data_IF_670773816783
#
_entry.id   IF_670773816783
#
_cell.length_a   1.000
_cell.length_b   1.000
_cell.length_c   1.000
_cell.angle_alpha   90.00
_cell.angle_beta   90.00
_cell.angle_gamma   90.00
#
_symmetry.space_group_name_H-M   'P 1'
#
loop_
_entity.id
_entity.type
_entity.pdbx_description
1 polymer ?
#
# COMPACT_ATOMS: atom_id res chain seq x y z
N UNK A 1 -22.49 -33.21 -18.81
CA UNK A 1 -22.22 -31.55 -18.46
C UNK A 1 -21.07 -31.92 -18.20
N UNK A 2 -20.05 -31.27 -18.65
CA UNK A 2 -18.30 -31.53 -18.44
C UNK A 2 -18.20 -30.70 -17.16
N UNK A 3 -17.37 -31.24 -16.06
CA UNK A 3 -17.06 -30.62 -15.01
C UNK A 3 -15.73 -29.65 -15.84
N UNK A 4 -16.03 -28.70 -15.56
CA UNK A 4 -14.94 -27.19 -14.96
C UNK A 4 -14.02 -28.26 -13.73
N UNK A 5 -12.69 -27.75 -14.07
CA UNK A 5 -12.17 -28.04 -13.07
C UNK A 5 -11.72 -27.05 -11.97
N UNK A 6 -11.39 -27.63 -10.47
CA UNK A 6 -11.60 -26.42 -9.55
C UNK A 6 -10.01 -25.72 -10.11
N UNK A 7 -10.26 -24.34 -10.36
CA UNK A 7 -9.29 -23.54 -9.99
C UNK A 7 -8.30 -24.03 -8.72
N UNK A 8 -7.56 -24.22 -8.55
CA UNK A 8 -6.84 -25.06 -7.54
C UNK A 8 -6.37 -22.94 -6.90
N UNK A 9 -6.59 -23.18 -5.32
CA UNK A 9 -6.70 -21.86 -4.96
C UNK A 9 -5.01 -21.71 -4.81
N UNK A 10 -4.47 -21.13 -5.93
CA UNK A 10 -2.84 -20.96 -5.36
C UNK A 10 -2.44 -19.58 -4.52
N UNK A 11 -1.72 -19.90 -3.47
CA UNK A 11 -1.56 -19.10 -2.22
C UNK A 11 -1.15 -18.11 -2.52
N UNK A 12 -1.68 -16.60 -2.10
CA UNK A 12 -1.17 -15.34 -2.69
C UNK A 12 0.28 -15.06 -2.84
N UNK A 13 0.67 -15.38 -1.50
CA UNK A 13 2.03 -15.37 -1.44
C UNK A 13 3.44 -16.51 -2.11
N UNK A 14 2.59 -17.38 -3.04
CA UNK A 14 3.27 -17.87 -4.14
C UNK A 14 2.96 -17.55 -5.42
N UNK A 15 2.40 -16.76 -5.71
CA UNK A 15 2.20 -16.08 -6.62
C UNK A 15 2.91 -14.49 -6.68
N UNK A 16 2.93 -14.23 -5.37
CA UNK A 16 3.77 -12.76 -5.16
C UNK A 16 5.41 -13.76 -5.55
N UNK A 17 5.88 -14.88 -4.70
CA UNK A 17 7.30 -15.09 -4.98
C UNK A 17 6.92 -15.39 -6.36
N UNK A 18 6.92 -16.53 -7.24
CA UNK A 18 7.16 -16.49 -8.14
C UNK A 18 6.98 -15.79 -9.42
N UNK A 19 6.70 -14.09 -9.37
CA UNK A 19 6.71 -12.86 -9.92
C UNK A 19 7.83 -11.96 -9.61
N UNK A 20 7.54 -11.98 -8.09
CA UNK A 20 8.98 -10.57 -7.59
C UNK A 20 10.23 -11.42 -6.91
N UNK A 21 10.22 -12.99 -6.87
CA UNK A 21 11.26 -13.37 -5.95
C UNK A 21 11.30 -13.57 -4.20
N UNK A 22 10.56 -12.67 -3.78
CA UNK A 22 10.49 -12.86 -2.64
C UNK A 22 8.95 -12.34 -2.02
N UNK A 23 8.62 -12.57 -0.55
CA UNK A 23 7.05 -12.93 0.07
C UNK A 23 7.79 -11.58 1.15
N UNK A 24 6.22 -11.02 1.59
CA UNK A 24 6.10 -10.08 2.75
C UNK A 24 4.98 -10.27 3.54
N UNK A 25 5.18 -10.28 5.03
CA UNK A 25 4.05 -10.47 5.55
C UNK A 25 4.03 -9.53 6.92
N UNK A 26 3.19 -9.27 7.69
CA UNK A 26 2.50 -8.63 8.67
C UNK A 26 2.65 -9.72 9.47
N UNK A 27 3.55 -8.60 10.62
CA UNK A 27 3.90 -9.66 12.05
C UNK A 27 4.34 -8.65 13.11
N UNK A 28 4.39 -9.10 14.48
CA UNK A 28 4.70 -8.47 15.22
C UNK A 28 5.92 -7.43 15.48
N UNK A 29 6.14 -6.42 15.49
CA UNK A 29 7.55 -5.59 14.92
C UNK A 29 8.44 -6.27 16.16
N UNK A 30 9.83 -6.01 15.66
CA UNK A 30 10.74 -6.42 16.27
C UNK A 30 11.12 -5.35 17.37
N UNK A 31 10.48 -3.71 17.00
CA UNK A 31 10.77 -2.68 18.22
C UNK A 31 9.94 -2.96 18.97
N UNK A 32 10.31 -2.50 20.57
CA UNK A 32 9.05 -2.27 21.12
C UNK A 32 8.70 -1.35 21.48
N UNK A 33 6.84 -1.58 21.62
CA UNK A 33 5.80 -0.65 21.51
C UNK A 33 5.66 -0.30 19.96
N UNK A 34 6.05 -1.01 18.71
CA UNK A 34 6.15 -0.28 17.67
C UNK A 34 4.53 -0.94 17.23
N UNK A 35 4.12 -2.18 17.82
CA UNK A 35 3.14 -2.78 17.08
C UNK A 35 3.01 -3.85 15.84
N UNK A 36 2.94 -3.73 14.83
CA UNK A 36 2.38 -3.98 13.38
C UNK A 36 4.15 -3.83 12.56
N UNK A 37 5.11 -4.86 12.41
CA UNK A 37 5.76 -4.47 11.39
C UNK A 37 5.53 -5.48 9.73
N UNK A 38 6.44 -5.41 9.26
CA UNK A 38 6.73 -5.64 7.53
C UNK A 38 7.90 -6.86 7.63
N UNK A 39 7.50 -7.75 7.05
CA UNK A 39 8.67 -8.95 7.06
C UNK A 39 8.91 -9.59 5.83
N UNK A 40 10.22 -9.61 5.19
CA UNK A 40 10.24 -10.05 4.27
C UNK A 40 10.74 -11.39 4.78
N UNK A 41 9.17 -12.52 4.27
CA UNK A 41 9.35 -14.21 4.70
C UNK A 41 10.10 -15.01 3.99
N UNK A 42 10.48 -14.89 2.72
CA UNK A 42 10.58 -16.01 2.06
C UNK A 42 11.64 -15.27 0.72
N UNK A 43 12.42 -15.48 0.11
CA UNK A 43 13.33 -15.29 -1.01
C UNK A 43 14.25 -14.03 -0.35
N UNK A 44 14.39 -12.66 -2.01
CA UNK A 44 15.25 -11.97 -1.52
C UNK A 44 14.76 -11.30 -2.65
N UNK A 45 15.03 -9.36 -2.10
CA UNK A 45 14.64 -8.31 -2.32
C UNK A 45 16.11 -7.35 -2.65
N UNK A 46 16.21 -7.55 -4.05
CA UNK A 46 17.26 -6.66 -5.17
C UNK A 46 17.35 -5.18 -4.18
N UNK A 47 17.79 -4.78 -4.18
CA UNK A 47 18.19 -3.39 -4.21
C UNK A 47 17.47 -2.38 -5.20
N UNK A 48 16.67 -1.50 -4.79
CA UNK A 48 16.30 -0.88 -5.78
C UNK A 48 14.45 -1.41 -6.37
N UNK A 49 14.49 -2.13 -5.73
CA UNK A 49 13.08 -2.65 -5.87
C UNK A 49 12.01 -2.33 -5.06
N UNK A 50 10.66 -1.96 -5.97
CA UNK A 50 9.67 -1.95 -5.62
C UNK A 50 9.37 -3.13 -4.48
N UNK A 51 9.11 -3.21 -2.98
CA UNK A 51 8.32 -3.98 -1.82
C UNK A 51 7.52 -4.09 -1.22
N UNK A 52 6.86 -2.59 -1.41
CA UNK A 52 5.10 -2.42 -0.44
C UNK A 52 4.84 -1.22 -1.41
N UNK A 53 3.20 -1.01 -1.39
CA UNK A 53 2.71 0.01 -1.49
C UNK A 53 2.18 0.85 -0.27
N UNK A 54 2.15 1.86 -0.22
CA UNK A 54 1.59 2.85 0.95
C UNK A 54 -0.06 3.21 0.20
N UNK A 55 -0.93 2.18 1.22
CA UNK A 55 -2.57 2.20 0.51
C UNK A 55 -3.16 3.61 1.19
N UNK A 56 -3.99 4.11 0.55
CA UNK A 56 -5.06 4.79 1.57
C UNK A 56 -5.57 5.87 0.34
N UNK A 57 -6.82 6.81 1.09
CA UNK A 57 -7.33 7.92 0.28
C UNK A 57 -6.82 9.02 0.11
N UNK A 58 -6.62 9.37 -1.21
CA UNK A 58 -5.62 10.42 -1.49
C UNK A 58 -6.30 11.72 -1.69
N UNK A 59 -5.90 12.69 -0.61
CA UNK A 59 -7.16 13.82 -0.72
C UNK A 59 -4.90 15.44 -1.48
N UNK A 60 -5.94 15.81 -2.42
CA UNK A 60 -5.30 16.71 -2.76
C UNK A 60 -5.28 18.58 -1.65
N UNK A 61 -4.53 18.95 -2.11
CA UNK A 61 -4.73 20.33 -1.07
C UNK A 61 -5.78 21.05 -1.43
N UNK A 62 -6.35 21.52 -0.13
CA UNK A 62 -7.50 21.62 0.36
C UNK A 62 -8.59 21.23 0.54
N UNK A 63 -8.72 19.92 0.02
CA UNK A 63 -9.99 18.75 0.28
C UNK A 63 -9.44 18.27 1.81
N UNK A 64 -11.06 18.43 2.15
CA UNK A 64 -11.58 17.75 3.50
C UNK A 64 -10.99 16.69 4.75
N UNK A 65 -9.67 17.40 4.92
CA UNK A 65 -8.99 16.00 5.42
C UNK A 65 -9.22 15.90 7.23
N UNK A 66 -10.22 17.36 7.67
CA UNK A 66 -9.75 17.37 9.16
C UNK A 66 -9.80 16.22 10.42
N UNK A 67 -11.63 15.41 9.81
CA UNK A 67 -11.83 14.91 10.88
C UNK A 67 -11.18 12.82 10.54
N UNK A 68 -10.34 13.05 9.21
CA UNK A 68 -9.92 11.39 9.60
C UNK A 68 -8.36 11.94 9.80
N UNK A 69 -7.51 13.30 9.87
CA UNK A 69 -6.22 13.50 10.42
C UNK A 69 -6.29 13.63 11.66
N UNK A 70 -7.25 13.64 12.86
CA UNK A 70 -7.46 13.74 13.87
C UNK A 70 -6.83 12.35 15.03
N UNK A 71 -5.81 12.52 15.10
CA UNK A 71 -4.77 11.07 16.00
C UNK A 71 -4.17 10.03 15.10
N UNK A 72 -4.63 10.26 13.69
CA UNK A 72 -4.06 9.43 12.78
C UNK A 72 -2.40 9.16 12.04
N UNK A 73 -1.93 8.36 12.59
CA UNK A 73 -0.55 8.09 12.44
C UNK A 73 0.05 8.32 11.00
N UNK A 74 -1.39 7.67 10.26
CA UNK A 74 -1.30 6.66 9.38
C UNK A 74 -1.48 7.79 7.61
N UNK A 75 -1.26 9.12 8.21
CA UNK A 75 -1.63 10.09 6.87
C UNK A 75 -0.24 10.29 6.55
N UNK A 76 0.37 9.75 5.39
CA UNK A 76 1.52 10.28 4.85
C UNK A 76 1.10 11.44 3.87
N UNK A 77 2.57 12.25 4.17
CA UNK A 77 2.47 13.85 3.53
C UNK A 77 2.92 13.82 2.05
N UNK A 78 2.62 13.70 0.52
CA UNK A 78 3.90 14.02 0.15
C UNK A 78 4.76 15.00 -0.36
N UNK A 79 5.18 15.51 -1.46
CA UNK A 79 6.22 16.73 -1.28
C UNK A 79 5.36 18.16 -1.79
N UNK A 80 4.15 17.50 -3.01
CA UNK A 80 3.29 18.60 -3.39
C UNK A 80 2.14 18.78 -2.55
N UNK A 81 2.61 18.46 -1.35
CA UNK A 81 1.33 18.75 -0.39
C UNK A 81 -0.23 17.72 -0.28
N UNK A 82 -0.02 16.92 -1.70
CA UNK A 82 -0.60 15.64 -1.03
C UNK A 82 -1.02 14.79 -0.26
N UNK A 83 -2.30 14.23 0.15
CA UNK A 83 -2.35 13.58 1.75
C UNK A 83 -2.77 12.41 1.49
N UNK A 84 -2.40 11.31 1.60
CA UNK A 84 -2.66 9.72 1.27
C UNK A 84 -2.76 9.21 2.87
N UNK A 85 -4.07 8.72 3.39
CA UNK A 85 -4.89 8.45 4.42
C UNK A 85 -4.60 6.55 4.84
N UNK A 86 -3.70 6.45 5.25
CA UNK A 86 -3.13 4.69 5.36
C UNK A 86 -4.52 4.11 6.28
N UNK A 87 -5.43 4.73 7.01
CA UNK A 87 -5.88 4.07 7.99
C UNK A 87 -6.96 3.28 7.68
N UNK A 88 -6.18 1.98 8.43
CA UNK A 88 -7.01 0.83 7.77
C UNK A 88 -8.65 1.11 8.89
N UNK A 89 -9.12 1.89 9.60
CA UNK A 89 -9.98 1.87 10.94
C UNK A 89 -10.66 2.88 11.15
N UNK A 90 -11.69 3.02 11.77
CA UNK A 90 -12.84 4.16 11.74
C UNK A 90 -13.48 5.33 10.68
N UNK A 91 -13.51 5.91 10.49
CA UNK A 91 -13.60 6.94 10.02
C UNK A 91 -12.94 6.70 8.32
N UNK A 92 -11.52 6.84 8.13
CA UNK A 92 -10.83 6.48 7.32
C UNK A 92 -11.04 5.54 6.51
N UNK A 93 -11.08 4.14 6.90
CA UNK A 93 -11.61 3.45 6.82
C UNK A 93 -13.49 3.48 5.62
N UNK A 94 -14.04 3.76 6.45
CA UNK A 94 -15.59 4.21 5.70
C UNK A 94 -15.20 5.24 4.91
N UNK A 95 -14.63 6.10 4.98
CA UNK A 95 -14.20 6.85 3.29
C UNK A 95 -13.53 6.47 2.40
N UNK A 96 -12.61 5.48 2.63
CA UNK A 96 -12.07 4.42 1.47
C UNK A 96 -13.04 3.78 0.78
N UNK A 97 -14.17 3.62 1.25
CA UNK A 97 -15.18 1.84 0.90
C UNK A 97 -16.36 3.25 0.51
N UNK A 98 -16.23 4.45 0.86
CA UNK A 98 -17.33 4.91 0.07
C UNK A 98 -16.69 5.56 -1.49
N UNK A 99 -15.68 6.26 -0.82
CA UNK A 99 -15.05 6.62 -2.20
C UNK A 99 -14.89 5.75 -3.23
N UNK A 100 -13.90 4.36 -3.12
CA UNK A 100 -13.85 2.91 -3.83
C UNK A 100 -15.19 2.70 -4.75
N UNK A 101 -16.36 2.99 -3.79
CA UNK A 101 -17.48 2.28 -4.18
C UNK A 101 -18.24 3.25 -5.40
N UNK A 102 -17.84 4.25 -4.88
CA UNK A 102 -18.17 5.71 -5.89
C UNK A 102 -17.76 5.56 -7.12
N UNK A 103 -16.63 5.12 -7.52
CA UNK A 103 -15.87 5.49 -8.63
C UNK A 103 -15.51 4.33 -9.01
N UNK A 104 -16.80 2.81 -8.71
CA UNK A 104 -16.86 2.14 -9.70
C UNK A 104 -17.61 1.89 -11.18
N UNK A 105 -16.63 1.64 -12.01
CA UNK A 105 -16.97 1.41 -13.22
C UNK A 105 -18.09 0.32 -13.88
N UNK A 106 -19.32 0.21 -13.41
CA UNK A 106 -19.96 -0.88 -13.98
C UNK A 106 -19.65 -2.53 -13.45
N UNK A 107 -19.09 -3.31 -14.47
CA UNK A 107 -18.70 -4.55 -13.27
C UNK A 107 -17.51 -4.54 -13.20
N UNK A 108 -16.19 -3.42 -12.88
CA UNK A 108 -15.11 -3.01 -13.19
C UNK A 108 -14.86 -2.41 -11.92
N UNK A 109 -13.96 -3.31 -11.10
CA UNK A 109 -13.73 -2.44 -9.49
C UNK A 109 -12.14 -1.45 -9.98
N UNK A 110 -12.13 0.06 -9.42
CA UNK A 110 -11.23 0.94 -9.60
C UNK A 110 -10.31 1.15 -8.45
N UNK A 111 -10.24 0.60 -7.53
CA UNK A 111 -9.28 0.44 -6.61
C UNK A 111 -9.65 -1.43 -5.86
N UNK A 112 -8.52 -1.24 -5.24
CA UNK A 112 -8.24 -2.52 -4.21
C UNK A 112 -8.59 -2.21 -2.62
N UNK A 113 -10.10 -2.54 -2.45
CA UNK A 113 -10.23 -2.35 -0.98
C UNK A 113 -10.21 -3.25 0.11
N UNK A 114 -9.26 -4.61 -0.33
CA UNK A 114 -9.03 -5.70 0.60
C UNK A 114 -7.74 -5.11 1.74
N UNK A 115 -7.34 -4.12 1.07
CA UNK A 115 -6.24 -3.82 2.29
C UNK A 115 -6.51 -3.01 3.51
N UNK A 116 -7.74 -2.93 3.54
CA UNK A 116 -8.69 -2.56 5.22
C UNK A 116 -8.85 -4.19 5.87
N UNK A 117 -8.44 -5.22 5.16
CA UNK A 117 -8.30 -6.20 6.14
C UNK A 117 -7.10 -7.18 6.13
N UNK A 118 -6.83 -8.03 7.31
CA UNK A 118 -5.50 -9.24 7.62
C UNK A 118 -5.47 -9.41 6.37
N UNK A 119 -5.88 -9.60 4.97
CA UNK A 119 -5.23 -10.15 3.87
C UNK A 119 -5.67 -9.91 2.66
N UNK A 120 -4.69 -8.63 2.15
CA UNK A 120 -5.21 -7.91 0.91
C UNK A 120 -4.66 -8.98 -0.42
N UNK A 121 -5.90 -8.64 -1.21
CA UNK A 121 -5.41 -9.51 -2.68
C UNK A 121 -3.90 -8.94 -3.62
N UNK A 122 -3.68 -7.39 -3.09
CA UNK A 122 -2.29 -6.87 -3.47
C UNK A 122 -1.66 -6.96 -2.05
N UNK A 123 -0.60 -8.23 -2.32
CA UNK A 123 0.33 -8.76 -0.96
C UNK A 123 0.74 -7.52 -0.46
N UNK A 124 1.38 -6.47 -1.82
CA UNK A 124 2.28 -5.47 -1.36
C UNK A 124 1.29 -3.98 -0.87
N UNK A 125 0.03 -3.87 -0.43
CA UNK A 125 -0.90 -2.97 0.22
C UNK A 125 -0.65 -3.44 1.96
N UNK A 126 0.43 -2.90 2.58
CA UNK A 126 0.75 -3.26 3.56
C UNK A 126 1.83 -2.11 3.98
N UNK A 127 2.26 -1.05 3.22
CA UNK A 127 2.95 0.13 3.57
C UNK A 127 2.70 0.81 4.64
N UNK A 128 1.57 1.05 4.80
CA UNK A 128 1.44 1.69 6.53
C UNK A 128 2.00 0.83 7.22
N UNK A 129 2.43 -0.50 7.86
CA UNK A 129 2.88 -0.87 8.73
C UNK A 129 4.53 -1.27 8.87
N UNK A 130 5.20 -0.63 7.92
CA UNK A 130 6.20 -0.33 7.55
C UNK A 130 6.97 0.69 8.59
N UNK A 131 7.60 0.32 10.09
CA UNK A 131 7.68 0.96 10.70
C UNK A 131 8.66 2.00 10.69
N UNK A 132 9.03 3.01 11.42
CA UNK A 132 10.27 4.21 11.04
C UNK A 132 11.38 3.06 11.55
N UNK A 133 12.60 3.63 11.11
CA UNK A 133 13.97 2.88 11.34
C UNK A 133 14.64 3.38 12.88
N UNK A 134 15.11 3.11 13.44
CA UNK A 134 15.54 3.90 15.22
C UNK A 134 17.41 3.77 14.53
N UNK A 135 18.07 3.87 15.79
CA UNK A 135 19.51 4.19 15.73
C UNK A 135 20.31 2.69 15.64
N UNK A 136 19.24 1.68 16.33
CA UNK A 136 19.74 0.25 16.03
C UNK A 136 19.11 -0.51 14.82
N UNK A 137 18.32 -0.15 14.47
CA UNK A 137 17.23 -0.81 13.64
C UNK A 137 17.35 0.52 12.12
N UNK A 138 18.17 0.60 11.08
CA UNK A 138 18.47 1.97 9.94
C UNK A 138 17.24 1.37 8.95
N UNK A 139 16.87 2.33 8.33
CA UNK A 139 16.34 2.36 7.65
C UNK A 139 16.64 1.16 6.16
N UNK A 140 15.80 0.70 5.59
CA UNK A 140 15.97 -0.12 4.26
C UNK A 140 15.45 -0.23 3.18
N UNK A 141 14.33 0.67 3.30
CA UNK A 141 13.26 1.25 2.29
C UNK A 141 13.04 2.91 2.48
N UNK A 142 12.91 2.78 0.83
CA UNK A 142 12.18 4.58 1.36
C UNK A 142 11.41 4.62 0.04
N UNK A 143 10.50 5.72 0.58
CA UNK A 143 9.03 6.12 -0.17
C UNK A 143 9.88 6.88 -1.62
N UNK A 144 8.38 6.53 -2.29
CA UNK A 144 8.30 6.93 -3.65
C UNK A 144 7.59 7.19 -4.15
N UNK A 145 7.35 8.53 -4.08
CA UNK A 145 6.17 9.30 -4.91
C UNK A 145 6.05 8.43 -6.47
N UNK A 146 4.82 8.07 -6.85
CA UNK A 146 4.53 7.70 -8.67
C UNK A 146 2.88 7.92 -8.72
N UNK A 147 2.93 8.85 -9.58
CA UNK A 147 1.52 8.99 -10.65
C UNK A 147 1.29 8.16 -11.49
N UNK A 148 0.07 7.25 -11.56
CA UNK A 148 -0.16 6.60 -12.54
C UNK A 148 -0.70 7.25 -13.82
N UNK A 149 0.35 6.65 -14.29
CA UNK A 149 -0.46 7.03 -15.89
C UNK A 149 -2.20 7.02 -16.52
N UNK A 150 -2.33 7.88 -16.78
CA UNK A 150 -3.45 7.57 -17.96
C UNK A 150 -4.01 6.29 -18.52
N UNK A 151 -3.07 6.27 -19.62
CA UNK A 151 -3.07 4.81 -20.23
C UNK A 151 -2.75 3.77 -19.34
N UNK A 152 -2.98 3.70 -17.80
CA UNK A 152 -2.77 2.22 -17.55
C UNK A 152 -4.02 1.41 -17.14
N UNK A 153 -4.09 0.51 -17.75
CA UNK A 153 -4.95 -0.62 -17.90
C UNK A 153 -6.32 -0.71 -17.17
N UNK A 154 -7.73 -0.13 -17.35
CA UNK A 154 -8.90 -0.24 -16.10
C UNK A 154 -9.07 -1.56 -15.22
N UNK A 155 -8.92 -2.52 -16.11
CA UNK A 155 -9.30 -3.76 -15.42
C UNK A 155 -7.77 -4.49 -14.28
N UNK A 156 -6.72 -3.53 -14.59
CA UNK A 156 -5.76 -3.36 -13.60
C UNK A 156 -5.51 -3.15 -12.06
N UNK A 157 -6.42 -1.51 -11.99
CA UNK A 157 -6.61 -0.69 -10.56
C UNK A 157 -7.45 -1.12 -9.98
N UNK A 158 -8.12 -2.26 -10.14
CA UNK A 158 -8.60 -2.99 -8.98
C UNK A 158 -7.69 -3.77 -8.35
N UNK A 159 -6.08 -3.63 -8.59
CA UNK A 159 -4.96 -4.12 -7.57
C UNK A 159 -4.34 -2.77 -7.13
N UNK A 160 -4.89 -1.46 -6.80
CA UNK A 160 -4.15 -0.48 -6.76
C UNK A 160 -4.89 0.31 -5.67
N UNK A 161 -4.33 0.17 -4.19
CA UNK A 161 -5.10 0.01 -3.06
C UNK A 161 -5.14 1.81 -2.92
N UNK A 162 -5.42 2.83 -4.03
CA UNK A 162 -5.12 4.31 -3.80
C UNK A 162 -6.73 5.05 -4.69
N UNK A 163 -7.50 5.37 -3.90
CA UNK A 163 -8.63 5.86 -4.00
C UNK A 163 -8.29 7.70 -4.25
N UNK A 164 -9.39 8.52 -4.98
CA UNK A 164 -9.10 10.06 -5.04
C UNK A 164 -10.18 10.32 -3.76
N UNK A 165 -10.19 11.06 -3.06
CA UNK A 165 -11.18 11.63 -2.41
C UNK A 165 -12.00 12.34 -3.14
N UNK A 166 -12.11 13.22 -3.96
CA UNK A 166 -12.62 13.91 -5.03
C UNK A 166 -13.07 13.23 -6.36
N UNK A 167 -14.20 13.63 -7.16
CA UNK A 167 -14.54 13.47 -8.02
C UNK A 167 -14.02 14.22 -9.07
N UNK A 168 -13.97 15.48 -8.63
CA UNK A 168 -13.40 16.74 -9.23
C UNK A 168 -11.99 16.56 -10.27
N UNK A 169 -11.39 15.54 -9.47
CA UNK A 169 -9.81 15.75 -8.88
C UNK A 169 -9.54 14.72 -10.36
N UNK A 170 -10.20 14.33 -11.28
CA UNK A 170 -10.05 13.55 -12.87
C UNK A 170 -9.28 13.76 -13.54
N UNK A 171 -8.97 14.77 -13.57
CA UNK A 171 -7.48 16.23 -14.68
C UNK A 171 -6.18 15.35 -13.69
N UNK A 172 -6.63 14.72 -12.59
CA UNK A 172 -5.00 14.40 -11.35
C UNK A 172 -4.62 12.81 -11.65
N UNK A 173 -3.92 12.46 -12.40
CA UNK A 173 -3.45 10.72 -12.10
C UNK A 173 -3.39 10.72 -10.82
N UNK A 174 -3.72 9.29 -10.42
CA UNK A 174 -3.70 8.60 -9.12
C UNK A 174 -2.29 8.55 -8.43
N UNK A 175 -2.40 9.35 -7.66
CA UNK A 175 -0.90 9.25 -6.44
C UNK A 175 -0.86 7.84 -5.89
N UNK A 176 -0.07 6.86 -6.17
CA UNK A 176 0.81 6.41 -5.77
C UNK A 176 1.82 6.35 -4.59
N UNK A 177 1.98 6.12 -3.18
CA UNK A 177 3.20 6.12 -2.98
C UNK A 177 4.00 4.35 -2.99
N UNK A 178 5.13 4.18 -3.24
CA UNK A 178 5.39 3.11 -3.19
C UNK A 178 6.72 2.65 -2.30
N UNK A 179 7.41 1.78 -1.21
CA UNK A 179 8.31 1.26 -0.61
C UNK A 179 9.40 0.77 -1.80
N UNK A 180 10.72 1.26 -1.96
CA UNK A 180 11.67 0.94 -2.59
C UNK A 180 12.81 0.53 -1.27
N UNK A 181 13.21 -0.68 -2.05
CA UNK A 181 14.14 -1.29 -1.22
C UNK A 181 15.79 -0.50 -1.32
N UNK A 182 16.72 -0.30 0.07
CA UNK A 182 17.66 0.68 -0.17
C UNK A 182 19.08 -0.43 -0.33
N UNK A 183 18.85 -1.55 0.06
CA UNK A 183 19.59 -2.17 -0.24
C UNK A 183 19.49 -3.83 -0.08
N UNK A 184 19.75 -4.36 -0.75
CA UNK A 184 19.36 -5.89 -0.72
C UNK A 184 18.95 -6.53 0.65
N UNK A 185 18.32 -6.91 0.58
CA UNK A 185 17.15 -7.26 1.98
C UNK A 185 16.71 -9.15 1.86
N UNK A 186 17.10 -9.87 2.79
CA UNK A 186 16.88 -11.15 3.00
C UNK A 186 16.08 -11.57 3.78
N UNK A 187 15.42 -12.50 3.24
CA UNK A 187 14.08 -13.33 3.97
C UNK A 187 14.46 -13.04 5.72
N UNK A 188 13.67 -13.13 6.66
CA UNK A 188 13.83 -12.93 8.22
C UNK A 188 14.06 -11.32 8.75
N UNK A 189 14.51 -10.53 7.53
CA UNK A 189 14.55 -9.23 8.11
C UNK A 189 13.20 -8.29 7.91
N UNK A 190 12.88 -7.56 9.18
CA UNK A 190 11.47 -6.27 9.03
C UNK A 190 12.30 -5.11 8.26
N UNK A 191 11.36 -4.87 7.28
CA UNK A 191 11.24 -3.56 6.47
C UNK A 191 11.04 -1.86 7.56
N UNK A 192 11.95 -1.20 7.52
CA UNK A 192 12.18 -0.05 8.37
C UNK A 192 12.29 1.26 7.52
N UNK A 193 11.15 2.24 7.32
CA UNK A 193 11.71 3.37 6.34
C UNK A 193 11.68 4.65 7.23
N UNK A 194 12.48 5.79 6.88
CA UNK A 194 12.68 7.08 7.77
C UNK A 194 11.60 7.68 7.09
N UNK A 195 10.99 8.40 8.20
CA UNK A 195 9.80 8.96 8.24
C UNK A 195 9.85 10.37 7.42
N UNK A 196 10.92 10.66 7.91
CA UNK A 196 11.47 12.22 7.39
C UNK A 196 12.13 12.38 6.06
N UNK A 197 11.93 11.45 5.09
CA UNK A 197 13.18 11.59 3.82
C UNK A 197 12.20 10.81 3.25
N UNK A 198 11.41 11.53 1.82
CA UNK A 198 11.14 11.33 0.64
C UNK A 198 12.26 11.88 -0.12
N UNK A 199 12.83 10.98 -1.21
CA UNK A 199 13.66 10.80 -1.98
C UNK A 199 13.10 10.56 -3.77
#
# INVERSE_FOLDING_TARGET
TPRFPLHQEQNEGDVLFQTLGFCIERRPSSLAFAGTGVFVTRGFVPKGATVAMYPGTIYQPYEPILLQSIRNPFVFRCIDGVLVDGNDRGISRMVFRSCSGRDRLGPYLTSDASWLTDSPLNPLAVGQYINNCSNERPANVCYQEYDVPDSFPLELRQYLPNVNYSQHCTQRPLRCVVLVSLRDIRAGEELFSNYYTIV
#
